data_IF_889932365930
#
_entry.id   IF_889932365930
#
_cell.length_a   1.000
_cell.length_b   1.000
_cell.length_c   1.000
_cell.angle_alpha   90.00
_cell.angle_beta   90.00
_cell.angle_gamma   90.00
#
_symmetry.space_group_name_H-M   'P 1'
#
loop_
_entity.id
_entity.type
_entity.pdbx_description
1 polymer ?
#
# COMPACT_ATOMS: atom_id res chain seq x y z
N UNK A 1 0.92 -9.27 -7.26
CA UNK A 1 0.97 -8.11 -6.18
C UNK A 1 0.10 -7.26 -4.92
N UNK A 2 -0.42 -8.32 -4.34
CA UNK A 2 -0.37 -8.45 -2.81
C UNK A 2 0.72 -8.31 -2.16
N UNK A 3 1.41 -9.55 -2.11
CA UNK A 3 2.91 -8.86 -1.45
C UNK A 3 3.68 -7.85 -1.70
N UNK A 4 3.48 -7.07 -2.57
CA UNK A 4 4.27 -5.79 -2.95
C UNK A 4 3.42 -4.87 -2.35
N UNK A 5 1.91 -4.79 -2.03
CA UNK A 5 1.44 -3.56 -1.62
C UNK A 5 1.78 -3.73 0.14
N UNK A 6 1.83 -5.06 0.57
CA UNK A 6 2.31 -5.51 1.75
C UNK A 6 2.94 -4.88 2.66
N UNK A 7 4.04 -5.15 1.79
CA UNK A 7 6.01 -4.81 1.50
C UNK A 7 5.59 -2.81 1.42
N UNK A 8 4.85 -2.09 0.96
CA UNK A 8 5.04 -1.12 0.86
C UNK A 8 3.61 -0.33 1.97
N UNK A 9 3.05 -0.90 2.96
CA UNK A 9 2.35 -0.91 4.13
C UNK A 9 3.46 -0.97 5.07
N UNK A 10 4.14 -2.10 5.42
CA UNK A 10 5.27 -2.08 6.27
C UNK A 10 6.38 -1.22 6.01
N UNK A 11 6.76 -0.63 5.18
CA UNK A 11 7.71 0.65 4.71
C UNK A 11 6.93 1.96 5.29
N UNK A 12 5.66 2.35 5.30
CA UNK A 12 4.93 3.43 5.73
C UNK A 12 4.88 3.44 7.21
N UNK A 13 4.46 1.95 7.63
CA UNK A 13 4.56 2.56 9.20
C UNK A 13 6.09 2.38 9.93
N UNK A 14 7.23 1.84 9.32
CA UNK A 14 8.32 1.93 9.86
C UNK A 14 8.43 3.36 9.55
N UNK A 15 8.52 4.19 8.66
CA UNK A 15 8.81 5.62 8.54
C UNK A 15 8.43 6.33 9.63
N UNK A 16 7.01 6.28 9.57
CA UNK A 16 6.14 6.98 10.47
C UNK A 16 6.31 6.37 12.41
N UNK A 17 6.79 4.98 12.50
CA UNK A 17 7.13 4.80 13.76
C UNK A 17 8.43 5.52 14.06
N UNK A 18 9.85 5.78 12.75
CA UNK A 18 10.99 6.38 13.27
C UNK A 18 10.60 8.23 12.88
N UNK A 19 9.48 8.58 12.09
CA UNK A 19 9.04 10.33 12.66
C UNK A 19 9.25 10.29 13.86
N UNK A 20 7.85 9.50 14.56
CA UNK A 20 7.32 9.46 15.77
C UNK A 20 8.76 9.21 17.15
N UNK A 21 9.60 8.55 16.99
CA UNK A 21 10.88 8.32 18.02
C UNK A 21 11.77 9.72 17.99
N UNK A 22 11.96 10.20 16.68
CA UNK A 22 12.39 11.74 16.73
C UNK A 22 11.94 12.80 17.38
N UNK A 23 10.76 12.76 17.98
CA UNK A 23 10.15 13.52 18.95
C UNK A 23 9.67 15.03 18.75
N UNK A 24 10.50 15.45 17.32
CA UNK A 24 10.47 17.02 17.21
C UNK A 24 9.49 17.20 15.76
N UNK A 25 8.63 17.82 15.92
CA UNK A 25 7.44 17.93 14.89
C UNK A 25 8.20 18.70 13.94
N UNK A 26 8.97 19.54 14.29
CA UNK A 26 10.48 20.61 13.47
C UNK A 26 11.41 20.06 12.64
N UNK A 27 11.98 18.51 13.39
CA UNK A 27 12.67 18.27 13.05
C UNK A 27 12.57 17.53 10.83
N UNK A 28 13.38 18.32 10.50
CA UNK A 28 13.15 17.81 8.70
C UNK A 28 13.41 16.44 8.42
N UNK A 29 14.22 15.66 9.30
CA UNK A 29 14.13 14.35 9.22
C UNK A 29 12.95 13.43 9.56
N UNK A 30 12.32 13.97 10.78
CA UNK A 30 11.25 13.69 10.45
C UNK A 30 9.96 13.85 9.60
N UNK A 31 10.01 15.03 9.06
CA UNK A 31 8.94 15.75 8.01
C UNK A 31 9.40 14.75 6.78
N UNK A 32 10.58 14.90 6.52
CA UNK A 32 11.09 13.91 5.61
C UNK A 32 10.62 11.94 5.67
N UNK A 33 10.54 11.62 6.52
CA UNK A 33 9.99 10.16 7.28
C UNK A 33 8.39 10.51 6.91
N UNK A 34 7.76 11.36 7.68
CA UNK A 34 6.70 11.40 7.22
C UNK A 34 6.24 11.39 5.56
N UNK A 35 6.69 12.44 4.98
CA UNK A 35 6.67 12.58 3.72
C UNK A 35 6.56 11.00 2.82
N UNK A 36 7.79 10.06 3.47
CA UNK A 36 8.12 9.05 2.57
C UNK A 36 7.13 7.93 2.90
N UNK A 37 6.58 7.80 4.11
CA UNK A 37 5.21 7.48 4.96
C UNK A 37 4.20 7.31 3.78
N UNK A 38 3.73 8.66 3.56
CA UNK A 38 2.33 9.01 2.73
C UNK A 38 2.86 8.49 1.14
N UNK A 39 4.25 8.47 0.74
CA UNK A 39 4.80 8.13 -0.50
C UNK A 39 4.14 6.39 -0.68
N UNK A 40 4.84 5.75 0.22
CA UNK A 40 4.35 4.52 1.06
C UNK A 40 3.40 3.84 0.54
N UNK A 41 2.24 4.44 1.33
CA UNK A 41 0.97 4.39 1.13
C UNK A 41 0.09 4.52 0.03
N UNK A 42 0.59 5.58 -0.58
CA UNK A 42 0.09 6.17 -1.95
C UNK A 42 0.13 4.40 -2.92
N UNK A 43 1.31 3.79 -2.83
CA UNK A 43 1.79 2.89 -3.90
C UNK A 43 1.07 1.68 -3.17
N UNK A 44 1.05 1.75 -1.97
CA UNK A 44 0.48 0.49 -1.16
C UNK A 44 -0.87 0.47 -2.10
N UNK A 45 -1.69 1.46 -1.82
CA UNK A 45 -3.27 2.27 -2.74
C UNK A 45 -3.38 1.62 -3.82
N UNK A 46 -2.50 2.17 -4.60
CA UNK A 46 -2.68 2.00 -5.92
C UNK A 46 -2.64 0.57 -6.27
N UNK A 47 -1.77 -0.46 -5.62
CA UNK A 47 -1.46 -1.98 -5.66
C UNK A 47 -2.59 -2.63 -5.37
N UNK A 48 -3.09 -2.37 -4.13
CA UNK A 48 -4.40 -2.60 -3.84
C UNK A 48 -5.55 -2.88 -4.87
N UNK A 49 -5.73 -1.30 -5.49
CA UNK A 49 -6.69 -1.04 -6.00
C UNK A 49 -6.68 -1.78 -7.44
N UNK A 50 -5.58 -2.63 -7.78
CA UNK A 50 -5.00 -3.16 -9.03
C UNK A 50 -5.37 -4.78 -8.88
N UNK A 51 -4.87 -5.15 -7.76
CA UNK A 51 -5.44 -6.33 -7.13
C UNK A 51 -6.68 -6.65 -7.25
N UNK A 52 -7.62 -5.47 -6.34
CA UNK A 52 -8.87 -6.07 -6.07
C UNK A 52 -9.93 -5.60 -7.65
N UNK A 53 -9.13 -5.07 -9.03
CA UNK A 53 -9.56 -5.09 -10.14
C UNK A 53 -9.97 -6.40 -10.52
N UNK A 54 -8.40 -7.29 -10.49
CA UNK A 54 -8.38 -8.77 -11.13
C UNK A 54 -8.58 -9.18 -10.61
N UNK A 55 -8.73 -9.61 -9.45
CA UNK A 55 -9.74 -10.28 -8.53
C UNK A 55 -11.40 -10.63 -9.34
N UNK A 56 -12.26 -9.15 -9.44
CA UNK A 56 -13.23 -9.28 -10.07
C UNK A 56 -13.22 -9.70 -11.21
N UNK A 57 -12.25 -9.43 -12.53
CA UNK A 57 -12.01 -9.51 -13.45
C UNK A 57 -11.95 -11.40 -13.31
N UNK A 58 -11.29 -11.43 -12.87
CA UNK A 58 -11.32 -13.39 -12.61
C UNK A 58 -12.26 -14.14 -12.50
N UNK A 59 -13.18 -13.54 -11.40
CA UNK A 59 -14.22 -14.17 -10.59
C UNK A 59 -15.81 -13.79 -11.76
N UNK A 60 -15.46 -13.08 -13.15
CA UNK A 60 -16.03 -12.87 -13.92
C UNK A 60 -16.24 -13.60 -15.46
N UNK A 61 -15.24 -14.49 -15.24
CA UNK A 61 -14.63 -15.38 -16.60
C UNK A 61 -15.01 -16.60 -16.09
N UNK A 62 -14.68 -17.16 -14.78
CA UNK A 62 -15.20 -18.44 -14.58
C UNK A 62 -16.76 -18.63 -14.50
N UNK A 63 -17.21 -17.64 -14.86
CA UNK A 63 -19.08 -18.05 -14.83
C UNK A 63 -19.52 -18.36 -16.01
N UNK A 64 -18.62 -18.05 -17.45
CA UNK A 64 -18.63 -18.10 -18.72
C UNK A 64 -18.86 -19.76 -19.18
N UNK A 65 -18.53 -20.88 -18.35
CA UNK A 65 -18.27 -21.76 -18.87
C UNK A 65 -19.37 -22.97 -18.54
N UNK A 66 -19.91 -23.10 -18.39
CA UNK A 66 -21.00 -24.21 -18.29
C UNK A 66 -22.60 -24.25 -18.89
N UNK A 67 -22.84 -24.02 -19.81
CA UNK A 67 -24.04 -24.01 -20.65
C UNK A 67 -23.78 -25.34 -21.85
N UNK A 68 -24.77 -26.56 -21.20
CA UNK A 68 -24.76 -27.93 -21.74
C UNK A 68 -25.31 -28.17 -22.44
#
# INVERSE_FOLDING_TARGET
MRAAASYFRQKAELCRVLAEALGSQHDQVALKLRDMADEFDDNACILERRVARDEAEEDVSGGAGIVH
#
